data_IF_445051304430
#
_entry.id   IF_445051304430
#
_cell.length_a   1.000
_cell.length_b   1.000
_cell.length_c   1.000
_cell.angle_alpha   90.00
_cell.angle_beta   90.00
_cell.angle_gamma   90.00
#
_symmetry.space_group_name_H-M   'P 1'
#
loop_
_entity.id
_entity.type
_entity.pdbx_description
1 polymer ?
#
# COMPACT_ATOMS: atom_id res chain seq x y z
N UNK A 1 5.59 18.50 -43.36
CA UNK A 1 6.80 18.72 -42.13
C UNK A 1 6.45 17.70 -41.27
N UNK A 2 6.99 16.93 -40.65
CA UNK A 2 7.32 16.07 -39.38
C UNK A 2 7.36 17.02 -38.41
N UNK A 3 6.54 17.65 -36.99
CA UNK A 3 6.48 18.52 -36.21
C UNK A 3 7.73 17.79 -35.28
N UNK A 4 8.74 18.37 -34.79
CA UNK A 4 9.46 18.10 -34.17
C UNK A 4 8.96 17.32 -33.10
N UNK A 5 9.65 16.31 -32.08
CA UNK A 5 8.71 15.72 -31.09
C UNK A 5 9.04 16.56 -29.98
N UNK A 6 8.27 17.09 -29.15
CA UNK A 6 8.81 17.35 -27.45
C UNK A 6 9.16 16.49 -26.61
N UNK A 7 10.01 17.05 -25.49
CA UNK A 7 9.98 16.43 -24.25
C UNK A 7 8.56 16.18 -23.15
N UNK A 8 8.31 15.16 -22.58
CA UNK A 8 7.67 14.83 -21.94
C UNK A 8 7.29 15.99 -20.57
N UNK A 9 6.33 17.01 -20.63
CA UNK A 9 6.76 17.51 -19.12
C UNK A 9 6.53 16.91 -18.44
N UNK A 10 6.81 17.45 -17.01
CA UNK A 10 6.22 16.89 -15.60
C UNK A 10 4.41 16.53 -14.98
N UNK A 11 3.88 17.52 -16.11
CA UNK A 11 2.63 17.86 -15.97
C UNK A 11 1.67 16.51 -16.41
N UNK A 12 2.31 16.73 -18.34
CA UNK A 12 2.28 15.07 -18.76
C UNK A 12 2.65 14.12 -18.41
N UNK A 13 3.54 13.76 -17.36
CA UNK A 13 4.03 12.57 -16.44
C UNK A 13 2.92 11.88 -15.77
N UNK A 14 2.78 13.30 -14.85
CA UNK A 14 1.55 12.86 -13.77
C UNK A 14 -0.14 12.60 -14.84
N UNK A 15 -0.37 13.32 -15.27
CA UNK A 15 -1.41 12.90 -16.20
C UNK A 15 -1.66 11.77 -16.69
N UNK A 16 -0.88 11.47 -17.71
CA UNK A 16 -0.48 10.36 -17.88
C UNK A 16 -0.52 8.85 -17.02
N UNK A 17 0.32 9.03 -15.97
CA UNK A 17 0.73 8.22 -15.19
C UNK A 17 -1.13 8.24 -13.94
N UNK A 18 -1.79 8.82 -13.80
CA UNK A 18 -3.10 8.96 -13.06
C UNK A 18 -3.90 8.43 -13.74
N UNK A 19 -4.18 8.82 -14.97
CA UNK A 19 -4.95 8.16 -15.99
C UNK A 19 -5.16 6.55 -16.19
N UNK A 20 -3.50 5.99 -16.54
CA UNK A 20 -3.44 4.92 -16.51
C UNK A 20 -3.63 4.26 -14.50
N UNK A 21 -3.70 4.24 -14.02
CA UNK A 21 -3.74 3.93 -12.89
C UNK A 21 -4.99 3.87 -12.61
N UNK A 22 -6.13 4.76 -13.06
CA UNK A 22 -7.90 4.65 -13.21
C UNK A 22 -8.20 3.43 -13.68
N UNK A 23 -7.25 3.86 -15.12
CA UNK A 23 -8.14 2.66 -16.38
C UNK A 23 -7.24 1.25 -16.04
N UNK A 24 -6.70 1.04 -15.22
CA UNK A 24 -5.41 -0.25 -15.23
C UNK A 24 -6.64 -1.17 -14.14
N UNK A 25 -6.76 0.14 -12.72
CA UNK A 25 -7.67 -0.57 -12.08
C UNK A 25 -9.32 -0.86 -12.81
N UNK A 26 -9.23 -0.33 -13.80
CA UNK A 26 -11.28 -1.02 -14.12
C UNK A 26 -11.21 -1.95 -15.07
N UNK A 27 -9.73 -2.08 -16.27
CA UNK A 27 -9.54 -2.99 -16.54
C UNK A 27 -8.96 -4.38 -16.23
N UNK A 28 -8.63 -3.91 -14.91
CA UNK A 28 -7.91 -5.69 -13.84
C UNK A 28 -9.59 -6.21 -13.38
N UNK A 29 -10.16 -5.43 -12.88
CA UNK A 29 -11.53 -5.53 -12.52
C UNK A 29 -12.70 -6.46 -13.48
N UNK A 30 -12.50 -6.06 -14.61
CA UNK A 30 -13.23 -6.34 -15.84
C UNK A 30 -13.46 -7.64 -16.62
N UNK A 31 -11.23 -8.16 -15.87
CA UNK A 31 -10.75 -9.07 -16.74
C UNK A 31 -10.59 -10.62 -16.28
N UNK A 32 -10.59 -9.89 -14.27
CA UNK A 32 -9.58 -11.06 -13.80
C UNK A 32 -10.94 -11.90 -13.18
N UNK A 33 -12.32 -11.82 -13.41
CA UNK A 33 -13.32 -12.36 -13.01
C UNK A 33 -13.10 -12.63 -11.46
N UNK A 34 -12.53 -11.79 -10.39
CA UNK A 34 -12.37 -11.68 -9.20
C UNK A 34 -13.23 -12.13 -8.00
N UNK A 35 -13.27 -13.10 -7.40
CA UNK A 35 -14.34 -13.48 -6.18
C UNK A 35 -14.07 -12.98 -5.03
N UNK A 36 -14.63 -12.69 -3.84
CA UNK A 36 -14.39 -12.30 -2.39
C UNK A 36 -13.17 -12.78 -2.13
N UNK A 37 -12.23 -12.24 -1.55
CA UNK A 37 -11.20 -12.40 -0.77
C UNK A 37 -9.65 -12.83 -1.83
N UNK A 38 -9.99 -12.64 -3.09
CA UNK A 38 -8.68 -12.96 -4.13
C UNK A 38 -7.81 -12.12 -3.86
N UNK A 39 -8.40 -10.68 -4.14
CA UNK A 39 -7.33 -9.74 -4.22
C UNK A 39 -7.79 -7.94 -3.60
N UNK A 40 -7.29 -7.77 -3.00
CA UNK A 40 -7.27 -6.27 -2.43
C UNK A 40 -6.29 -5.35 -2.65
N UNK A 41 -6.67 -4.32 -3.06
CA UNK A 41 -6.12 -3.15 -3.59
C UNK A 41 -5.65 -1.89 -2.09
N UNK A 42 -4.09 -2.18 -2.26
CA UNK A 42 -3.48 -1.59 -1.34
C UNK A 42 -2.92 -0.38 -0.92
N UNK A 43 -1.94 0.05 0.09
CA UNK A 43 -0.85 1.01 -0.37
C UNK A 43 -1.21 2.51 -0.27
N UNK A 44 -0.15 3.23 -0.72
CA UNK A 44 -0.11 4.53 -0.85
C UNK A 44 -1.41 5.19 -1.68
N UNK A 45 -1.54 3.98 -3.02
CA UNK A 45 -2.28 4.54 -3.75
C UNK A 45 -3.45 3.72 -3.95
N UNK A 46 -3.97 3.13 -3.08
CA UNK A 46 -5.51 3.01 -2.42
C UNK A 46 -5.79 4.09 -1.66
N UNK A 47 -4.85 4.28 -0.78
CA UNK A 47 -5.44 6.07 0.13
C UNK A 47 -5.93 6.85 -0.94
N UNK A 48 -4.83 7.59 -1.95
CA UNK A 48 -5.31 8.25 -3.01
C UNK A 48 -6.34 8.37 -3.59
N UNK A 49 -6.62 7.46 -4.42
CA UNK A 49 -7.44 6.97 -5.45
C UNK A 49 -9.09 6.25 -4.58
N UNK A 50 -9.11 5.86 -3.91
CA UNK A 50 -10.08 4.74 -3.27
C UNK A 50 -10.80 5.79 -1.40
N UNK A 51 -9.82 6.48 -1.34
CA UNK A 51 -9.74 7.42 0.17
C UNK A 51 -9.50 8.99 -0.20
N UNK A 52 -9.15 9.48 -1.04
CA UNK A 52 -9.03 10.74 -1.45
C UNK A 52 -7.99 10.89 -0.56
N UNK A 53 -6.79 10.61 -0.39
CA UNK A 53 -5.91 11.17 0.63
C UNK A 53 -4.86 12.16 -0.56
N UNK A 54 -4.57 13.04 -0.46
CA UNK A 54 -3.81 14.44 -1.27
C UNK A 54 -2.59 13.92 -1.68
N UNK A 55 -2.23 12.74 -0.60
CA UNK A 55 -0.81 12.56 -0.82
C UNK A 55 -0.65 11.47 -2.69
N UNK A 56 0.12 12.03 -3.61
CA UNK A 56 -0.10 11.38 -4.75
C UNK A 56 0.94 10.17 -4.31
N UNK A 57 0.95 8.97 -5.48
CA UNK A 57 1.49 7.73 -5.31
C UNK A 57 1.64 7.57 -6.35
N UNK A 58 2.71 6.41 -6.79
CA UNK A 58 3.17 6.24 -8.47
C UNK A 58 3.07 4.73 -8.30
N UNK A 59 2.84 3.57 -7.50
CA UNK A 59 2.65 2.05 -7.66
C UNK A 59 1.21 1.93 -7.41
N UNK A 60 1.03 0.76 -8.11
CA UNK A 60 -0.79 0.22 -7.59
C UNK A 60 0.19 -0.79 -6.69
N UNK A 61 -0.20 -1.27 -5.29
CA UNK A 61 0.00 -2.25 -4.47
C UNK A 61 -1.27 -3.13 -4.22
N UNK A 62 -0.97 -4.51 -5.01
CA UNK A 62 -1.88 -5.35 -4.09
C UNK A 62 -1.38 -6.67 -3.73
N UNK A 63 -2.81 -7.06 -2.37
CA UNK A 63 -2.61 -8.44 -2.51
C UNK A 63 -3.72 -9.39 -3.25
N UNK A 64 -2.39 -10.61 -3.48
CA UNK A 64 -3.14 -11.33 -4.66
C UNK A 64 -3.24 -13.05 -3.50
N UNK A 65 -4.42 -13.65 -3.91
CA UNK A 65 -4.18 -15.40 -3.48
C UNK A 65 -3.60 -16.02 -4.22
N UNK A 66 -2.63 -16.76 -3.92
CA UNK A 66 -1.22 -17.71 -4.39
C UNK A 66 -2.08 -18.37 -5.52
N UNK A 67 -3.21 -18.68 -5.17
CA UNK A 67 -4.13 -19.46 -6.25
C UNK A 67 -4.26 -18.97 -7.05
N UNK A 68 -4.42 -17.64 -7.73
CA UNK A 68 -4.97 -16.71 -8.64
C UNK A 68 -3.21 -16.43 -9.70
N UNK A 69 -2.39 -16.76 -8.93
CA UNK A 69 -0.67 -15.84 -9.85
C UNK A 69 -0.64 -16.74 -11.03
N UNK A 70 -0.95 -17.91 -11.02
CA UNK A 70 -0.63 -18.37 -12.51
C UNK A 70 -1.79 -17.98 -13.45
N UNK A 71 -2.70 -16.80 -13.05
CA UNK A 71 -3.44 -16.33 -14.13
C UNK A 71 -3.35 -15.11 -14.70
N UNK A 72 -2.23 -14.45 -13.31
CA UNK A 72 -1.66 -12.72 -13.69
C UNK A 72 -1.21 -12.96 -14.95
N UNK A 73 -0.57 -13.29 -15.84
CA UNK A 73 0.20 -13.14 -16.96
C UNK A 73 -0.98 -13.15 -18.00
N UNK A 74 -2.24 -14.01 -17.65
CA UNK A 74 -3.26 -13.61 -19.26
C UNK A 74 -4.12 -12.45 -18.74
N UNK A 75 -4.36 -12.35 -17.51
CA UNK A 75 -5.21 -11.27 -16.78
C UNK A 75 -4.41 -10.01 -17.42
N UNK A 76 -3.03 -9.85 -17.52
CA UNK A 76 -2.73 -8.63 -18.14
C UNK A 76 -2.46 -8.48 -19.21
N UNK A 77 -2.46 -9.39 -19.83
CA UNK A 77 -2.14 -9.30 -21.57
C UNK A 77 -3.73 -8.87 -22.04
N UNK A 78 -5.15 -9.37 -21.51
CA UNK A 78 -6.27 -8.97 -21.46
C UNK A 78 -6.12 -7.15 -21.16
N UNK A 79 -6.13 -6.83 -19.81
CA UNK A 79 -5.76 -5.64 -18.91
C UNK A 79 -4.99 -4.40 -20.31
N UNK A 80 -4.00 -5.15 -20.87
CA UNK A 80 -2.83 -4.09 -21.53
C UNK A 80 -3.58 -4.06 -23.09
N UNK A 81 -4.42 -5.10 -23.25
CA UNK A 81 -4.99 -4.76 -24.14
C UNK A 81 -6.58 -3.48 -24.59
N UNK A 82 -7.12 -3.54 -23.36
CA UNK A 82 -8.42 -2.37 -23.26
C UNK A 82 -7.65 -1.22 -22.61
N UNK A 83 -6.01 -1.33 -22.34
CA UNK A 83 -6.42 0.06 -21.74
C UNK A 83 -5.29 1.15 -23.52
N UNK A 84 -4.94 0.08 -23.86
CA UNK A 84 -4.40 0.78 -25.59
C UNK A 84 -5.32 1.01 -26.02
N UNK A 85 -6.73 0.28 -25.74
CA UNK A 85 -7.79 0.46 -26.79
C UNK A 85 -8.75 1.78 -26.20
N UNK A 86 -8.31 1.99 -25.10
CA UNK A 86 -8.85 3.25 -24.36
C UNK A 86 -7.91 4.24 -24.31
N UNK A 87 -6.86 4.60 -24.39
CA UNK A 87 -5.84 5.28 -24.88
C UNK A 87 -5.65 5.58 -25.96
N UNK A 88 -6.19 5.10 -27.14
CA UNK A 88 -6.41 5.14 -28.78
C UNK A 88 -7.34 6.17 -28.89
N UNK A 89 -8.78 5.79 -28.13
CA UNK A 89 -9.93 6.87 -27.83
C UNK A 89 -9.23 8.21 -27.31
N UNK A 90 -8.86 8.38 -26.86
CA UNK A 90 -8.53 9.61 -26.36
C UNK A 90 -7.63 10.47 -27.82
N UNK A 91 -6.47 9.28 -27.85
CA UNK A 91 -5.58 10.17 -29.00
C UNK A 91 -4.96 8.51 -29.75
N UNK A 92 -4.95 8.89 -31.47
CA UNK A 92 -4.16 7.28 -31.73
C UNK A 92 -2.97 7.48 -31.89
N UNK A 93 -2.40 8.81 -31.21
CA UNK A 93 -0.79 8.80 -31.19
C UNK A 93 -0.39 7.89 -29.67
N UNK A 94 -1.07 7.40 -28.74
CA UNK A 94 -0.71 6.65 -28.29
C UNK A 94 -0.28 5.17 -28.06
N UNK A 95 0.82 4.86 -27.10
CA UNK A 95 1.07 3.40 -27.02
C UNK A 95 0.70 2.86 -25.80
N UNK A 96 0.04 1.94 -25.34
CA UNK A 96 0.01 1.45 -24.12
C UNK A 96 1.01 0.15 -24.03
N UNK A 97 2.09 -0.03 -22.81
CA UNK A 97 2.52 -1.28 -23.21
C UNK A 97 2.94 -2.26 -21.58
N UNK A 98 1.94 -3.26 -21.45
CA UNK A 98 2.20 -3.83 -20.30
C UNK A 98 3.40 -4.86 -20.35
N UNK A 99 4.47 -4.58 -19.25
CA UNK A 99 5.96 -5.19 -19.24
C UNK A 99 5.71 -6.18 -18.24
N UNK A 100 5.85 -7.50 -18.59
CA UNK A 100 6.27 -8.01 -17.16
C UNK A 100 7.96 -8.06 -16.37
N UNK A 101 8.09 -8.06 -15.42
CA UNK A 101 9.01 -8.08 -15.22
C UNK A 101 8.69 -8.56 -13.55
N UNK A 102 8.38 -9.61 -13.12
CA UNK A 102 8.18 -10.32 -12.29
C UNK A 102 9.33 -11.85 -12.40
N UNK A 103 10.06 -11.77 -11.42
CA UNK A 103 11.10 -12.64 -10.90
C UNK A 103 10.84 -14.03 -11.20
N UNK A 104 11.72 -15.03 -11.03
CA UNK A 104 11.34 -16.53 -11.11
C UNK A 104 11.65 -16.52 -9.57
N UNK A 105 10.79 -17.51 -9.17
CA UNK A 105 10.21 -18.05 -7.53
C UNK A 105 10.24 -16.75 -6.79
N UNK A 106 9.42 -15.76 -7.32
CA UNK A 106 8.98 -14.51 -6.59
C UNK A 106 7.80 -14.75 -5.95
N UNK A 107 7.34 -13.94 -5.08
CA UNK A 107 5.96 -14.16 -4.11
C UNK A 107 5.57 -12.40 -4.75
N UNK A 108 6.60 -11.86 -5.41
CA UNK A 108 5.80 -10.72 -6.17
C UNK A 108 5.96 -10.80 -7.64
N UNK A 109 4.36 -10.36 -8.53
CA UNK A 109 4.16 -10.54 -9.62
C UNK A 109 4.64 -8.62 -9.77
N UNK A 110 5.47 -8.50 -10.94
CA UNK A 110 6.10 -6.92 -11.00
C UNK A 110 5.18 -6.73 -12.33
N UNK A 111 4.42 -5.44 -12.74
CA UNK A 111 4.24 -5.75 -14.16
C UNK A 111 4.36 -3.79 -14.35
N UNK A 112 5.21 -3.40 -15.79
CA UNK A 112 5.28 -2.26 -15.52
C UNK A 112 4.14 -2.13 -16.86
N UNK A 113 3.03 -0.87 -16.91
CA UNK A 113 2.66 -0.32 -17.71
C UNK A 113 3.34 1.18 -18.05
N UNK A 114 3.22 1.66 -18.88
CA UNK A 114 4.66 1.89 -20.05
C UNK A 114 3.78 2.90 -21.09
N UNK A 115 3.46 4.29 -20.94
CA UNK A 115 2.37 4.40 -21.31
C UNK A 115 3.32 5.78 -22.39
N UNK A 116 3.11 6.15 -24.13
CA UNK A 116 4.22 6.91 -24.69
C UNK A 116 3.28 7.58 -26.26
N UNK A 117 3.62 8.48 -26.19
CA UNK A 117 2.74 9.29 -27.50
C UNK A 117 3.84 9.27 -28.92
N UNK A 118 3.34 9.47 -30.09
CA UNK A 118 4.37 9.09 -31.30
C UNK A 118 5.04 10.51 -31.20
N UNK A 119 4.25 11.75 -30.61
CA UNK A 119 4.69 13.17 -30.86
C UNK A 119 5.66 13.71 -29.56
N UNK A 120 5.58 12.69 -28.63
CA UNK A 120 6.17 12.94 -26.89
C UNK A 120 8.37 12.35 -27.30
N UNK A 121 8.79 13.14 -26.52
CA UNK A 121 10.24 12.11 -26.17
C UNK A 121 10.02 11.85 -24.54
N UNK A 122 10.03 10.49 -24.48
CA UNK A 122 9.99 10.05 -23.37
C UNK A 122 8.96 8.92 -23.05
N UNK A 123 7.98 8.66 -21.99
CA UNK A 123 6.95 7.84 -21.54
C UNK A 123 7.04 7.98 -20.28
N UNK A 124 5.47 8.07 -19.89
CA UNK A 124 4.88 7.53 -18.14
C UNK A 124 5.43 5.74 -17.84
N UNK A 125 5.52 5.92 -16.65
CA UNK A 125 5.49 4.55 -16.10
C UNK A 125 4.59 4.26 -15.28
N UNK A 126 4.10 3.35 -14.92
CA UNK A 126 2.44 3.05 -13.55
C UNK A 126 3.67 1.29 -13.38
N UNK A 127 3.62 1.34 -12.08
CA UNK A 127 4.15 -0.08 -11.59
C UNK A 127 2.99 -0.49 -10.94
N UNK A 128 2.49 -2.09 -11.16
CA UNK A 128 1.45 -2.71 -10.66
C UNK A 128 2.49 -4.01 -9.78
N UNK A 129 2.04 -4.02 -8.67
CA UNK A 129 3.08 -4.73 -7.75
C UNK A 129 1.99 -5.35 -7.05
N UNK A 130 1.45 -7.11 -7.71
CA UNK A 130 0.70 -8.09 -6.66
C UNK A 130 1.80 -8.91 -5.91
N UNK A 131 1.33 -8.99 -4.58
CA UNK A 131 2.27 -9.36 -3.50
C UNK A 131 1.08 -11.00 -2.80
N UNK A 132 1.92 -12.12 -3.22
CA UNK A 132 1.21 -13.17 -3.04
C UNK A 132 0.94 -14.01 -1.56
N UNK A 133 -0.27 -13.85 -1.23
CA UNK A 133 -0.59 -14.55 0.18
C UNK A 133 -1.67 -15.37 -0.41
N UNK A 134 -1.06 -16.33 0.69
CA UNK A 134 -2.67 -16.95 1.24
C UNK A 134 -3.83 -16.81 1.64
N UNK A 135 -5.04 -17.82 1.19
CA UNK A 135 -6.73 -17.04 0.96
C UNK A 135 -7.00 -17.25 2.44
N UNK A 136 -6.30 -17.67 3.60
CA UNK A 136 -6.31 -17.80 5.40
C UNK A 136 -5.82 -16.18 5.40
N UNK A 137 -4.56 -15.79 4.78
CA UNK A 137 -4.35 -13.98 5.22
C UNK A 137 -5.14 -13.02 4.57
N UNK A 138 -5.98 -13.65 3.33
CA UNK A 138 -6.89 -12.00 2.58
C UNK A 138 -8.24 -12.17 3.55
N UNK A 139 -8.16 -13.54 4.12
CA UNK A 139 -10.43 -13.82 4.49
C UNK A 139 -9.88 -12.68 6.09
N UNK A 140 -8.81 -12.79 6.57
CA UNK A 140 -8.11 -11.76 7.68
C UNK A 140 -7.61 -10.07 7.37
N UNK A 141 -7.28 -10.11 6.26
CA UNK A 141 -7.50 -8.63 5.46
C UNK A 141 -8.65 -7.71 5.18
N UNK A 142 -9.18 -7.03 5.79
CA UNK A 142 -10.71 -6.22 5.62
C UNK A 142 -10.46 -5.19 4.73
N UNK A 143 -11.09 -5.87 3.41
CA UNK A 143 -11.36 -4.62 2.51
C UNK A 143 -13.06 -4.06 2.10
N UNK A 144 -13.08 -3.16 1.74
CA UNK A 144 -14.84 -2.48 1.01
C UNK A 144 -14.45 -2.20 -0.15
N UNK A 145 -15.72 -2.57 -0.78
CA UNK A 145 -15.73 -2.16 -2.66
C UNK A 145 -15.54 -0.27 -2.27
N UNK A 146 -14.67 0.43 -2.96
CA UNK A 146 -14.77 1.56 -3.07
C UNK A 146 -14.22 1.86 -4.80
N UNK A 147 -14.77 2.71 -5.57
CA UNK A 147 -14.68 3.05 -6.81
C UNK A 147 -13.37 4.27 -7.15
N UNK A 148 -12.83 4.24 -7.57
CA UNK A 148 -11.59 5.10 -7.47
C UNK A 148 -11.31 5.97 -8.25
N UNK A 149 -11.13 7.52 -7.67
CA UNK A 149 -10.99 8.55 -8.20
C UNK A 149 -9.78 9.38 -8.07
N UNK A 150 -9.44 10.26 -9.35
CA UNK A 150 -8.79 10.97 -9.10
C UNK A 150 -8.99 12.53 -8.39
N UNK A 151 -8.59 13.06 -7.60
CA UNK A 151 -8.67 13.87 -6.89
C UNK A 151 -8.37 15.10 -7.55
N UNK A 152 -9.36 15.88 -7.78
CA UNK A 152 -9.64 17.44 -8.25
C UNK A 152 -9.55 17.48 -9.50
N UNK A 153 -10.15 16.00 -10.60
CA UNK A 153 -10.57 15.41 -12.25
C UNK A 153 -11.86 15.65 -11.85
N UNK A 154 -12.25 16.27 -12.62
CA UNK A 154 -13.96 15.89 -12.70
C UNK A 154 -14.30 14.98 -14.06
N UNK A 155 -13.34 14.62 -14.72
CA UNK A 155 -13.54 13.43 -15.58
C UNK A 155 -14.01 11.96 -14.86
N UNK A 156 -15.02 11.76 -14.71
CA UNK A 156 -15.74 10.67 -13.81
C UNK A 156 -15.80 9.76 -15.33
N UNK A 157 -14.13 9.01 -14.94
CA UNK A 157 -14.26 7.27 -15.86
C UNK A 157 -14.74 6.68 -14.90
N UNK A 158 -16.03 6.21 -15.23
CA UNK A 158 -16.77 5.12 -14.48
C UNK A 158 -15.88 3.73 -14.31
N UNK A 159 -14.94 3.99 -13.27
CA UNK A 159 -13.89 2.84 -12.84
C UNK A 159 -15.21 1.49 -12.18
N UNK A 160 -14.75 0.20 -12.79
CA UNK A 160 -15.53 -0.57 -12.00
C UNK A 160 -14.76 -0.26 -10.13
N UNK A 161 -15.60 -0.86 -9.37
CA UNK A 161 -15.49 -0.75 -8.18
C UNK A 161 -14.56 -1.82 -7.63
N UNK A 162 -13.26 -1.61 -6.76
CA UNK A 162 -12.06 -2.57 -6.59
C UNK A 162 -12.02 -2.65 -4.86
N UNK A 163 -12.18 -4.03 -4.84
CA UNK A 163 -11.80 -4.44 -2.89
C UNK A 163 -10.52 -3.59 -2.39
N UNK A 164 -10.74 -2.37 -2.02
CA UNK A 164 -9.72 -1.33 -1.34
C UNK A 164 -9.65 -2.12 0.15
N UNK A 165 -8.30 -1.68 0.50
CA UNK A 165 -8.24 -1.79 2.20
C UNK A 165 -9.03 -1.13 2.85
N UNK A 166 -9.35 -1.79 4.23
CA UNK A 166 -10.38 -0.67 4.77
C UNK A 166 -9.33 0.23 5.27
N UNK A 167 -9.81 1.41 5.88
CA UNK A 167 -8.51 2.37 7.02
C UNK A 167 -8.38 1.84 7.99
N UNK A 168 -8.28 1.02 8.74
CA UNK A 168 -7.66 0.28 9.53
C UNK A 168 -6.86 -0.60 9.49
N UNK A 169 -6.68 -1.59 8.40
CA UNK A 169 -5.60 -2.18 7.67
C UNK A 169 -5.11 -1.47 6.92
N UNK A 170 -5.38 -0.10 6.08
CA UNK A 170 -3.90 0.65 5.81
C UNK A 170 -3.31 0.84 6.29
N UNK A 171 -3.97 1.70 8.16
CA UNK A 171 -3.22 2.16 8.88
C UNK A 171 -1.94 0.92 9.53
N UNK A 172 -2.45 -0.09 9.64
CA UNK A 172 -1.77 -1.46 9.82
C UNK A 172 -0.81 -1.74 9.54
N UNK A 173 -1.05 -1.42 7.42
CA UNK A 173 -0.03 -1.95 6.82
C UNK A 173 0.94 -0.72 6.73
N UNK A 174 0.49 0.18 7.05
CA UNK A 174 1.70 1.45 7.20
C UNK A 174 2.13 0.91 8.35
N UNK A 175 2.05 0.77 9.72
CA UNK A 175 2.40 0.38 11.14
C UNK A 175 3.93 -0.87 10.95
N UNK A 176 3.13 -1.90 9.76
CA UNK A 176 4.07 -3.08 9.16
C UNK A 176 5.27 -2.75 8.05
N UNK A 177 4.92 -1.50 7.52
CA UNK A 177 5.86 -0.63 6.76
C UNK A 177 7.38 -0.10 7.77
N UNK A 178 6.70 0.26 8.36
CA UNK A 178 7.40 0.96 9.57
C UNK A 178 8.51 0.00 10.23
N UNK A 179 8.24 -1.37 10.43
CA UNK A 179 8.53 -2.10 11.28
C UNK A 179 9.51 -2.92 10.42
N UNK A 180 9.27 -3.44 9.36
CA UNK A 180 9.43 -4.02 8.35
C UNK A 180 11.00 -3.15 7.01
N UNK A 181 10.82 -1.92 6.61
CA UNK A 181 11.99 -1.37 6.70
C UNK A 181 12.92 -0.83 6.92
N UNK A 182 14.57 -0.81 6.82
CA UNK A 182 15.65 -0.58 7.28
C UNK A 182 15.82 0.83 7.01
N UNK A 183 14.78 1.38 6.31
CA UNK A 183 14.82 3.40 6.45
C UNK A 183 13.33 4.19 6.62
N UNK A 184 13.24 4.99 7.01
CA UNK A 184 12.14 5.68 7.11
C UNK A 184 11.67 6.10 5.55
N UNK A 185 10.63 6.49 5.60
CA UNK A 185 10.42 7.60 4.49
C UNK A 185 9.14 8.20 4.94
N UNK A 186 8.87 9.52 4.23
CA UNK A 186 8.11 10.54 5.25
C UNK A 186 6.74 10.18 4.41
N UNK A 187 7.09 9.30 3.28
CA UNK A 187 5.39 9.19 2.66
C UNK A 187 4.53 8.17 3.86
N UNK A 188 5.41 7.51 4.89
CA UNK A 188 4.35 6.77 5.18
C UNK A 188 4.01 7.49 6.67
N UNK A 189 4.91 8.25 7.34
CA UNK A 189 4.65 9.18 8.36
C UNK A 189 3.44 10.09 8.48
N UNK A 190 3.16 10.38 6.64
CA UNK A 190 2.02 11.28 6.30
C UNK A 190 0.89 10.47 6.61
N UNK A 191 0.94 9.46 6.02
CA UNK A 191 0.11 8.08 5.58
C UNK A 191 -0.89 8.14 7.05
N UNK A 192 0.11 7.70 7.79
CA UNK A 192 -0.24 7.53 9.46
C UNK A 192 -1.32 8.27 10.45
N UNK A 193 -0.32 10.08 10.22
CA UNK A 193 -0.80 11.07 9.89
C UNK A 193 -1.97 11.27 9.65
N UNK A 194 -2.13 10.95 8.42
CA UNK A 194 -3.91 11.68 7.99
C UNK A 194 -4.80 10.30 8.02
N UNK A 195 -4.14 9.43 8.22
CA UNK A 195 -4.97 8.14 8.51
C UNK A 195 -5.96 8.47 10.24
N UNK A 196 -5.05 8.41 11.09
CA UNK A 196 -5.60 8.82 12.56
C UNK A 196 -5.92 10.22 12.55
N UNK A 197 -6.13 11.45 11.88
CA UNK A 197 -6.60 12.24 11.81
C UNK A 197 -7.31 13.02 11.01
N UNK A 198 -7.59 12.65 9.85
CA UNK A 198 -7.81 13.19 8.27
C UNK A 198 -9.39 12.17 8.06
N UNK A 199 -8.88 10.94 8.48
CA UNK A 199 -10.12 10.18 7.70
C UNK A 199 -11.12 10.10 8.65
N UNK A 200 -10.54 10.41 10.12
CA UNK A 200 -11.95 10.20 11.18
C UNK A 200 -12.57 8.61 11.34
N UNK A 201 -12.04 7.39 10.42
CA UNK A 201 -12.73 6.44 10.81
C UNK A 201 -11.65 4.99 10.76
N UNK A 202 -10.61 5.44 11.59
CA UNK A 202 -9.86 4.70 12.14
C UNK A 202 -9.58 4.61 13.44
N UNK A 203 -10.11 3.44 14.35
CA UNK A 203 -9.86 3.61 15.69
C UNK A 203 -8.43 4.20 16.29
N UNK A 204 -8.61 4.70 17.77
CA UNK A 204 -7.42 4.97 18.24
C UNK A 204 -6.20 3.82 18.25
N UNK A 205 -4.81 4.26 17.34
CA UNK A 205 -3.87 3.89 16.99
C UNK A 205 -3.41 2.21 18.41
N UNK A 206 -3.91 2.92 19.69
CA UNK A 206 -3.63 1.66 20.45
C UNK A 206 -4.90 0.80 20.80
N UNK A 207 -5.80 0.89 19.75
CA UNK A 207 -6.55 0.02 19.61
C UNK A 207 -6.45 -1.45 19.75
N UNK A 208 -7.25 -2.70 20.58
CA UNK A 208 -6.80 -4.03 19.78
C UNK A 208 -7.47 -4.07 18.28
N UNK A 209 -8.48 -3.68 18.01
CA UNK A 209 -8.38 -3.75 16.52
C UNK A 209 -7.26 -3.45 15.68
N UNK A 210 -6.82 -2.29 15.82
CA UNK A 210 -5.74 -1.72 15.16
C UNK A 210 -4.07 -2.88 15.58
N UNK A 211 -4.37 -3.26 16.21
CA UNK A 211 -3.37 -3.89 17.16
C UNK A 211 -3.55 -5.58 16.27
N UNK A 212 -4.20 -6.15 16.22
CA UNK A 212 -4.59 -7.59 16.13
C UNK A 212 -4.42 -7.23 14.26
N UNK A 213 -5.00 -6.09 13.77
CA UNK A 213 -4.53 -5.94 12.22
C UNK A 213 -3.30 -6.00 11.82
N UNK A 214 -2.44 -4.85 12.56
CA UNK A 214 -0.62 -4.86 12.78
C UNK A 214 0.01 -6.48 13.04
N UNK A 215 -0.73 -7.02 13.69
CA UNK A 215 -0.07 -8.40 14.09
C UNK A 215 -0.09 -9.21 12.72
N UNK A 216 -1.44 -8.88 12.74
CA UNK A 216 -2.08 -10.11 11.44
C UNK A 216 -1.01 -9.93 10.36
N UNK A 217 -1.09 -8.37 9.69
CA UNK A 217 -0.83 -8.17 8.31
C UNK A 217 1.23 -8.08 8.64
N UNK A 218 2.14 -7.56 9.45
CA UNK A 218 3.53 -8.38 9.74
C UNK A 218 3.95 -9.82 9.85
N UNK A 219 2.62 -10.88 10.17
CA UNK A 219 3.31 -12.14 9.93
C UNK A 219 3.12 -12.18 8.74
N UNK A 220 3.27 -11.61 7.57
CA UNK A 220 3.72 -11.81 6.29
C UNK A 220 4.86 -11.53 5.66
N UNK A 221 5.58 -11.00 6.87
CA UNK A 221 6.64 -9.87 6.92
C UNK A 221 8.18 -10.40 7.55
N UNK A 222 8.96 -10.13 7.40
CA UNK A 222 10.52 -10.28 8.49
C UNK A 222 10.69 -8.84 8.49
N UNK A 223 10.55 -8.96 10.39
CA UNK A 223 11.25 -7.89 10.60
C UNK A 223 12.95 -7.47 10.78
N UNK A 224 13.85 -6.34 10.90
CA UNK A 224 14.65 -6.47 10.71
C UNK A 224 15.25 -7.10 11.46
N UNK A 225 16.65 -7.92 11.58
CA UNK A 225 17.95 -8.73 12.76
C UNK A 225 16.77 -9.44 13.67
N UNK A 226 15.86 -9.96 13.46
CA UNK A 226 14.41 -10.91 14.15
C UNK A 226 13.77 -9.76 15.35
N UNK A 227 14.12 -8.22 15.25
CA UNK A 227 13.13 -7.65 16.31
C UNK A 227 11.96 -8.07 16.95
N UNK A 228 11.33 -8.38 17.95
CA UNK A 228 9.86 -7.92 17.62
C UNK A 228 9.34 -6.85 17.72
N UNK A 229 8.14 -7.03 17.03
CA UNK A 229 7.06 -6.06 16.53
C UNK A 229 7.41 -5.03 17.33
N UNK A 230 7.43 -4.78 19.01
CA UNK A 230 7.44 -3.53 19.73
C UNK A 230 9.14 -2.87 19.06
N UNK A 231 10.13 -3.57 19.15
CA UNK A 231 11.08 -3.21 19.12
C UNK A 231 11.71 -2.95 17.69
N UNK A 232 11.17 -3.40 16.37
CA UNK A 232 10.92 -2.45 15.39
C UNK A 232 10.17 -1.66 14.81
N UNK A 233 9.09 -1.33 16.06
CA UNK A 233 8.70 0.17 16.14
C UNK A 233 8.98 1.38 16.39
N UNK A 234 9.83 0.84 17.44
CA UNK A 234 10.94 1.59 18.86
C UNK A 234 12.23 2.55 18.12
N UNK A 235 12.54 1.80 17.25
CA UNK A 235 13.44 2.43 16.38
C UNK A 235 13.10 3.95 15.79
N UNK A 236 12.15 4.21 15.56
CA UNK A 236 11.72 5.65 15.22
C UNK A 236 12.14 6.53 16.31
N UNK A 237 12.18 5.83 17.82
CA UNK A 237 12.08 7.25 18.66
C UNK A 237 14.01 7.66 18.60
N UNK A 238 14.71 7.22 17.98
CA UNK A 238 16.23 7.16 18.12
C UNK A 238 16.42 8.22 16.70
N UNK A 239 15.40 8.70 15.72
CA UNK A 239 15.51 10.10 14.73
C UNK A 239 15.41 11.36 15.69
N UNK A 240 16.57 12.40 15.26
CA UNK A 240 16.35 13.47 16.03
C UNK A 240 15.07 13.92 15.00
N UNK A 241 13.87 14.50 15.98
CA UNK A 241 12.78 15.28 15.49
C UNK A 241 12.65 16.41 14.72
N UNK A 242 14.21 17.56 14.84
CA UNK A 242 14.37 18.30 13.90
C UNK A 242 14.49 17.98 12.66
N UNK A 243 16.39 17.46 12.66
CA UNK A 243 16.28 16.36 11.32
C UNK A 243 15.18 15.79 10.34
N UNK A 244 14.28 15.38 11.16
CA UNK A 244 13.49 14.47 10.32
C UNK A 244 12.62 15.14 9.96
N UNK A 245 12.20 17.14 10.72
CA UNK A 245 10.88 17.70 9.92
C UNK A 245 12.12 18.30 8.63
N UNK A 246 13.32 18.29 8.99
CA UNK A 246 13.93 19.03 7.45
C UNK A 246 13.79 18.38 6.44
N UNK A 247 14.24 16.63 6.56
CA UNK A 247 13.78 15.89 5.44
C UNK A 247 12.62 16.04 4.92
N UNK A 248 11.69 16.40 5.44
CA UNK A 248 10.07 16.73 4.74
C UNK A 248 10.20 17.80 3.52
N UNK A 249 10.86 18.75 3.28
CA UNK A 249 11.25 19.46 2.23
C UNK A 249 11.67 18.19 1.15
N UNK A 250 12.58 17.66 1.27
CA UNK A 250 13.28 16.71 0.45
C UNK A 250 12.76 15.39 -0.21
N UNK A 251 12.04 14.68 0.60
CA UNK A 251 11.34 13.39 0.61
C UNK A 251 9.07 13.83 0.52
N UNK A 252 9.03 14.63 1.37
CA UNK A 252 7.08 14.59 1.35
C UNK A 252 6.73 15.97 0.28
N UNK A 253 7.46 16.64 0.50
CA UNK A 253 7.09 17.76 -0.52
C UNK A 253 6.75 17.38 -2.32
N UNK A 254 7.07 16.89 -2.64
CA UNK A 254 6.54 15.95 -3.80
C UNK A 254 6.13 15.32 -4.07
N UNK A 255 5.54 14.80 -3.31
CA UNK A 255 4.42 13.82 -2.83
C UNK A 255 2.58 14.34 -2.94
N UNK A 256 3.23 15.97 -2.87
CA UNK A 256 1.67 16.65 -2.24
C UNK A 256 1.37 17.57 -3.79
N UNK A 257 0.28 17.99 -3.59
CA UNK A 257 -0.14 19.21 -4.09
C UNK A 257 0.24 20.34 -3.82
N UNK A 258 0.93 21.55 -4.63
CA UNK A 258 1.61 22.93 -3.98
C UNK A 258 1.02 23.18 -2.81
N UNK A 259 -0.01 23.97 -3.34
CA UNK A 259 -1.33 24.75 -2.02
C UNK A 259 -1.73 23.54 -0.68
N UNK A 260 -1.10 22.09 -0.69
CA UNK A 260 -0.86 21.19 0.59
C UNK A 260 -0.11 21.44 1.32
N UNK A 261 1.07 21.46 0.62
CA UNK A 261 2.46 21.34 1.05
C UNK A 261 2.61 22.77 1.91
N UNK A 262 2.26 23.89 1.15
CA UNK A 262 2.21 25.58 1.66
C UNK A 262 1.85 25.41 3.00
N UNK A 263 0.17 24.98 3.13
CA UNK A 263 -0.64 24.87 4.09
C UNK A 263 0.35 24.36 4.92
N UNK A 264 0.57 22.92 4.97
CA UNK A 264 1.76 22.13 6.02
C UNK A 264 2.84 23.07 6.63
N UNK A 265 3.53 23.35 5.36
CA UNK A 265 4.80 24.55 5.75
C UNK A 265 4.65 25.57 6.74
N UNK A 266 3.65 26.68 6.36
CA UNK A 266 2.81 27.87 7.02
C UNK A 266 2.67 27.12 8.42
N UNK A 267 2.10 26.14 8.97
CA UNK A 267 1.22 25.67 9.98
C UNK A 267 1.66 25.18 10.78
N UNK A 268 3.21 24.56 10.72
CA UNK A 268 4.20 23.92 11.51
C UNK A 268 3.37 22.89 11.74
N UNK A 269 2.77 22.36 10.49
CA UNK A 269 2.00 20.83 10.03
C UNK A 269 3.13 19.82 9.93
N UNK A 270 4.44 20.02 9.39
CA UNK A 270 5.67 18.70 9.45
C UNK A 270 5.80 18.58 10.99
N UNK A 271 5.94 19.21 11.31
CA UNK A 271 6.08 18.75 13.23
C UNK A 271 5.02 18.46 13.94
N UNK A 272 3.58 18.49 13.46
CA UNK A 272 2.58 17.86 13.78
C UNK A 272 2.14 16.62 13.49
N UNK A 273 3.16 16.04 12.53
CA UNK A 273 2.86 14.71 11.48
C UNK A 273 3.68 14.22 12.55
N UNK A 274 5.03 14.77 12.70
CA UNK A 274 6.28 13.72 13.50
C UNK A 274 5.66 13.54 15.16
N UNK A 275 4.93 14.53 15.67
CA UNK A 275 4.84 14.55 17.41
C UNK A 275 3.47 13.75 16.98
N UNK A 276 2.87 13.85 16.39
CA UNK A 276 1.59 12.72 16.12
C UNK A 276 2.05 10.99 16.08
N UNK A 277 2.66 11.19 15.02
CA UNK A 277 3.66 9.53 14.76
C UNK A 277 4.42 9.21 15.82
N UNK A 278 5.01 10.12 16.92
CA UNK A 278 6.02 9.50 17.59
C UNK A 278 5.32 9.63 19.25
N UNK A 279 3.60 10.19 19.18
CA UNK A 279 2.75 9.79 20.19
C UNK A 279 2.11 8.22 20.15
N UNK A 280 1.29 7.99 18.51
CA UNK A 280 1.04 7.44 18.26
C UNK A 280 1.78 5.64 18.46
N UNK A 281 2.95 5.81 18.00
CA UNK A 281 3.97 4.29 18.34
C UNK A 281 4.11 4.13 19.51
N UNK A 282 4.60 4.98 20.21
CA UNK A 282 4.74 5.07 21.95
C UNK A 282 3.06 4.21 22.58
N UNK A 283 2.12 4.71 21.78
CA UNK A 283 0.65 4.29 23.21
C UNK A 283 0.86 2.33 22.11
N UNK A 284 1.03 2.23 20.90
CA UNK A 284 0.77 0.98 19.66
C UNK A 284 2.23 0.15 20.84
N UNK A 285 3.38 0.29 21.14
CA UNK A 285 3.83 -0.04 21.88
C UNK A 285 3.92 -0.48 23.43
N UNK A 286 3.19 0.53 24.20
CA UNK A 286 2.54 -0.02 25.21
C UNK A 286 1.30 -0.68 25.39
N UNK A 287 0.66 -1.13 24.27
CA UNK A 287 -0.67 -1.82 23.70
C UNK A 287 0.11 -3.04 23.79
N UNK A 288 1.31 -3.64 23.18
CA UNK A 288 2.07 -4.83 22.15
C UNK A 288 2.69 -5.06 24.09
N UNK A 289 3.56 -4.32 24.73
CA UNK A 289 4.04 -4.64 25.82
C UNK A 289 2.78 -5.25 26.78
N UNK A 290 1.65 -4.79 27.30
CA UNK A 290 0.27 -5.50 27.92
C UNK A 290 0.30 -6.76 27.26
N UNK A 291 0.26 -6.77 26.38
CA UNK A 291 -0.06 -8.21 25.46
C UNK A 291 0.45 -9.32 25.64
N UNK A 292 2.21 -8.71 25.71
CA UNK A 292 3.57 -9.84 25.74
C UNK A 292 3.27 -9.87 27.54
N UNK A 293 3.11 -9.18 28.52
CA UNK A 293 3.29 -9.78 29.86
C UNK A 293 1.27 -10.79 30.27
N UNK A 294 0.45 -10.52 29.46
CA UNK A 294 -0.54 -11.78 29.50
C UNK A 294 -0.25 -12.85 28.90
N UNK A 295 0.77 -12.96 28.00
CA UNK A 295 0.86 -14.33 27.59
C UNK A 295 1.73 -14.79 28.14
N UNK A 296 2.73 -14.13 29.14
CA UNK A 296 4.00 -14.71 29.86
C UNK A 296 3.25 -15.20 31.45
N UNK A 297 2.05 -14.44 31.78
CA UNK A 297 1.40 -14.70 33.09
C UNK A 297 0.45 -16.08 32.79
N UNK A 298 0.50 -16.70 31.40
CA UNK A 298 -0.89 -17.99 31.98
C UNK A 298 0.17 -18.59 32.15
N UNK A 299 0.43 -19.54 33.55
CA UNK A 299 1.11 -20.96 33.39
C UNK A 299 0.97 -21.98 32.44
N UNK A 300 1.89 -22.50 31.72
CA UNK A 300 1.97 -23.74 31.15
C UNK A 300 1.37 -24.92 31.73
N UNK A 301 0.63 -25.23 31.02
CA UNK A 301 -0.10 -26.05 31.87
C UNK A 301 1.08 -27.35 32.10
N UNK A 302 1.00 -28.08 33.57
CA UNK A 302 1.69 -29.28 33.16
C UNK A 302 1.56 -30.23 32.54
N UNK A 303 2.83 -30.17 31.71
CA UNK A 303 2.91 -31.51 30.72
C UNK A 303 2.57 -32.86 31.08
N UNK A 304 1.43 -33.53 30.97
CA UNK A 304 0.88 -34.61 30.70
C UNK A 304 1.86 -35.48 30.50
N UNK A 305 2.47 -36.12 32.03
CA UNK A 305 3.38 -36.95 32.30
C UNK A 305 3.18 -38.67 31.46
N UNK A 306 4.23 -39.03 31.43
CA UNK A 306 4.63 -40.07 30.45
C UNK A 306 3.52 -41.04 30.62
N UNK A 307 1.90 -41.43 29.62
CA UNK A 307 1.42 -42.33 29.68
C UNK A 307 2.20 -43.90 29.95
N UNK A 308 1.66 -44.56 31.02
CA UNK A 308 2.68 -45.60 31.48
C UNK A 308 1.79 -46.51 30.25
N UNK A 309 2.49 -47.17 29.32
CA UNK A 309 1.93 -47.80 28.12
C UNK A 309 2.15 -49.15 28.76
N UNK A 310 1.27 -49.86 29.47
CA UNK A 310 0.71 -51.00 29.94
C UNK A 310 0.95 -52.16 28.88
N UNK A 311 2.66 -52.75 29.17
CA UNK A 311 2.89 -54.18 28.53
C UNK A 311 1.25 -55.15 28.27
N UNK A 312 0.74 -56.03 27.26
CA UNK A 312 0.72 -56.94 27.60
C UNK A 312 1.36 -58.08 27.94
N UNK A 313 0.63 -58.84 29.22
CA UNK A 313 1.14 -60.13 29.63
C UNK A 313 0.99 -61.05 28.83
N UNK A 314 2.05 -62.42 29.19
CA UNK A 314 2.09 -63.34 27.79
C UNK A 314 0.17 -63.88 27.95
#
# INVERSE_FOLDING_TARGET
MRNARKPLTANQLREWASLAQIRFLGALMNSGAWKSHELAFHGGTSLHLSWASPRFSEDLDFLIDTAQAERLPKIMKTVGRRLQEEFLVDDPGFTVEIRNKTKDDSRLGNFQIVISHRDVIGNAMVKAEFWMVNSEYLKKYPTVFRTPTVPGHVVAQVSSPIPAAELTSAYADKLTAFATRPFLKWRDLYDLWWLGTQARAVPVPSDDQVIDQFLHNLSGYKTPDGMSAREALARFHAHDKADLAAQAEVDLKRWLPASHWQLLSSMDGVRSIVEYVDDALRAIEQALARREAVVQEVPRSPDPGPTKTKRPKP
#
